data_IF_369673939732
#
_entry.id   IF_369673939732
#
_cell.length_a   1.000
_cell.length_b   1.000
_cell.length_c   1.000
_cell.angle_alpha   90.00
_cell.angle_beta   90.00
_cell.angle_gamma   90.00
#
_symmetry.space_group_name_H-M   'P 1'
#
loop_
_entity.id
_entity.type
_entity.pdbx_description
1 polymer ?
#
# COMPACT_ATOMS: atom_id res chain seq x y z
N UNK A 1 -5.03 16.48 -16.47
CA UNK A 1 -3.56 15.82 -14.50
C UNK A 1 -2.13 16.65 -15.73
N UNK A 2 -1.48 17.23 -15.18
CA UNK A 2 -0.41 17.83 -15.10
C UNK A 2 1.06 16.20 -15.19
N UNK A 3 1.29 16.32 -16.21
CA UNK A 3 2.48 15.23 -16.44
C UNK A 3 3.57 15.58 -15.52
N UNK A 4 4.10 14.77 -14.76
CA UNK A 4 5.14 14.21 -13.40
C UNK A 4 4.89 14.40 -12.17
N UNK A 5 3.85 13.57 -11.66
CA UNK A 5 3.63 13.30 -10.36
C UNK A 5 4.74 12.11 -10.18
N UNK A 6 5.88 12.58 -9.16
CA UNK A 6 6.81 11.64 -8.16
C UNK A 6 5.25 10.51 -7.58
N UNK A 7 4.67 10.03 -8.65
CA UNK A 7 3.99 8.79 -7.88
C UNK A 7 4.25 7.46 -7.66
N UNK A 8 4.20 6.59 -7.09
CA UNK A 8 4.66 4.89 -6.88
C UNK A 8 4.41 3.97 -7.88
N UNK A 9 5.36 3.52 -8.54
CA UNK A 9 4.93 2.31 -9.38
C UNK A 9 3.79 1.28 -8.25
N UNK A 10 2.80 1.58 -8.59
CA UNK A 10 1.44 0.85 -7.73
C UNK A 10 1.32 -0.41 -8.13
N UNK A 11 1.86 -1.08 -9.43
CA UNK A 11 1.93 -2.68 -9.75
C UNK A 11 2.93 -3.17 -8.70
N UNK A 12 4.31 -2.74 -9.08
CA UNK A 12 4.84 -3.09 -7.79
C UNK A 12 4.87 -3.06 -6.60
N UNK A 13 4.72 -2.46 -5.80
CA UNK A 13 3.84 -2.30 -4.38
C UNK A 13 2.67 -2.78 -4.13
N UNK A 14 1.84 -2.61 -5.01
CA UNK A 14 0.64 -3.76 -4.97
C UNK A 14 1.03 -5.47 -5.29
N UNK A 15 2.02 -5.86 -6.09
CA UNK A 15 2.38 -7.33 -5.94
C UNK A 15 3.39 -7.64 -4.83
N UNK A 16 4.23 -6.33 -4.31
CA UNK A 16 4.91 -6.61 -2.78
C UNK A 16 3.80 -6.87 -1.70
N UNK A 17 2.73 -6.08 -1.73
CA UNK A 17 1.82 -6.18 -0.74
C UNK A 17 0.71 -7.35 -0.75
N UNK A 18 0.86 -8.00 -1.83
CA UNK A 18 -0.14 -9.23 -1.87
C UNK A 18 0.95 -10.75 -1.72
N UNK A 19 2.28 -10.26 -2.22
CA UNK A 19 3.33 -11.48 -1.71
C UNK A 19 3.52 -11.29 -0.05
N UNK A 20 3.11 -10.79 0.97
CA UNK A 20 2.96 -10.65 2.08
C UNK A 20 1.81 -11.04 2.63
N UNK A 21 1.03 -11.09 1.59
CA UNK A 21 -0.25 -12.16 1.90
C UNK A 21 -1.36 -11.47 2.31
N UNK A 22 -1.13 -10.32 1.74
CA UNK A 22 -2.90 -9.43 1.48
C UNK A 22 -3.66 -9.82 0.04
N UNK A 23 -4.73 -9.96 0.47
CA UNK A 23 -5.92 -9.81 -1.20
C UNK A 23 -6.18 -8.58 -1.62
N UNK A 24 -6.04 -8.32 -2.85
CA UNK A 24 -6.43 -7.15 -3.95
C UNK A 24 -7.92 -7.03 -3.54
N UNK A 25 -8.63 -6.21 -3.04
CA UNK A 25 -10.10 -5.69 -3.27
C UNK A 25 -10.49 -5.06 -4.39
N UNK A 26 -9.65 -3.62 -4.89
CA UNK A 26 -10.45 -2.86 -5.62
C UNK A 26 -9.09 -2.13 -6.45
N UNK A 27 -9.32 -2.33 -7.26
CA UNK A 27 -7.65 -1.86 -7.89
C UNK A 27 -8.14 -0.36 -8.84
N UNK A 28 -7.94 0.58 -8.81
CA UNK A 28 -8.04 1.98 -9.61
C UNK A 28 -7.38 2.49 -10.15
N UNK A 29 -7.61 3.03 -10.81
CA UNK A 29 -6.21 4.59 -11.37
C UNK A 29 -5.88 6.05 -9.74
N UNK A 30 -7.01 5.49 -8.68
CA UNK A 30 -7.09 6.23 -7.77
C UNK A 30 -6.38 5.74 -7.09
N UNK A 31 -6.85 4.66 -6.58
CA UNK A 31 -6.84 4.01 -5.23
C UNK A 31 -7.17 2.19 -5.24
N UNK A 32 -5.71 1.28 -4.39
CA UNK A 32 -5.96 -0.29 -4.46
C UNK A 32 -6.31 -0.40 -2.92
N UNK A 33 -7.16 -1.26 -2.74
CA UNK A 33 -7.46 -1.77 -1.70
C UNK A 33 -6.89 -3.23 -1.61
N UNK A 34 -6.85 -3.53 -0.08
CA UNK A 34 -6.15 -4.77 0.13
C UNK A 34 -6.82 -5.55 1.23
N UNK A 35 -6.98 -6.56 1.65
CA UNK A 35 -7.54 -7.29 2.82
C UNK A 35 -6.25 -8.52 3.28
N UNK A 36 -6.17 -8.11 4.60
CA UNK A 36 -5.39 -9.19 5.15
C UNK A 36 -5.42 -9.33 6.27
N UNK A 37 -4.48 -9.27 7.43
CA UNK A 37 -4.38 -8.91 8.61
C UNK A 37 -5.04 -7.62 9.17
N UNK A 38 -5.04 -6.71 8.60
CA UNK A 38 -5.54 -5.05 8.29
C UNK A 38 -6.22 -4.79 6.86
N UNK A 39 -7.23 -4.04 6.93
CA UNK A 39 -7.76 -3.30 5.49
C UNK A 39 -6.68 -2.24 5.73
N UNK A 40 -6.41 -2.13 4.17
CA UNK A 40 -5.21 -0.88 3.94
C UNK A 40 -5.83 -0.54 2.33
N UNK A 41 -5.79 0.68 2.28
CA UNK A 41 -5.90 1.14 0.80
C UNK A 41 -4.20 2.42 0.62
N UNK A 42 -4.47 1.81 -0.25
CA UNK A 42 -2.86 2.35 -1.33
C UNK A 42 -3.19 3.65 -2.30
N UNK A 43 -2.22 4.61 -2.21
CA UNK A 43 -2.75 5.77 -3.60
C UNK A 43 -1.58 5.58 -4.49
N UNK A 44 -1.69 6.44 -4.99
CA UNK A 44 -0.36 6.16 -6.01
C UNK A 44 0.46 7.70 -5.58
N UNK A 45 0.27 8.61 -4.79
CA UNK A 45 0.88 9.12 -3.74
C UNK A 45 1.74 8.73 -3.07
N UNK A 46 1.84 7.31 -2.84
CA UNK A 46 2.61 6.64 -1.88
C UNK A 46 1.89 6.46 -0.74
N UNK A 47 0.45 7.00 -0.30
CA UNK A 47 -0.05 7.24 1.08
C UNK A 47 -0.51 6.07 1.31
N UNK A 48 -0.62 5.47 2.06
CA UNK A 48 -0.97 4.15 2.90
C UNK A 48 -1.51 4.88 3.60
N UNK A 49 -3.15 4.48 4.09
CA UNK A 49 -4.36 4.17 4.83
C UNK A 49 -4.38 2.52 5.26
N UNK A 50 -4.24 2.55 6.68
CA UNK A 50 -4.21 1.46 7.54
C UNK A 50 -5.71 1.36 8.23
N UNK A 51 -6.41 0.13 8.47
CA UNK A 51 -7.42 0.52 8.81
C UNK A 51 -7.85 -0.74 10.00
N UNK A 52 -7.38 -0.76 11.04
CA UNK A 52 -7.22 -2.00 12.09
C UNK A 52 -7.11 -1.15 13.38
N UNK A 53 -8.14 -2.16 14.49
CA UNK A 53 -8.51 -1.73 15.98
C UNK A 53 -7.01 -1.94 16.96
N UNK A 54 -5.50 -2.98 16.29
CA UNK A 54 -4.83 -3.22 16.37
C UNK A 54 -3.54 -2.25 16.23
N UNK A 55 -2.66 -1.72 17.36
CA UNK A 55 -2.12 -0.32 17.22
C UNK A 55 -0.86 -0.67 16.87
N UNK A 56 0.02 -2.00 17.27
CA UNK A 56 1.47 -2.83 17.49
C UNK A 56 1.24 -3.22 15.65
N UNK A 57 0.01 -3.72 15.26
CA UNK A 57 -0.35 -4.25 13.65
C UNK A 57 -0.27 -2.70 12.93
N UNK A 58 -0.89 -1.59 13.19
CA UNK A 58 -0.83 -0.49 12.18
C UNK A 58 0.86 -0.71 12.17
N UNK A 59 1.32 -0.03 13.40
CA UNK A 59 3.15 0.18 12.90
C UNK A 59 4.03 -0.45 12.67
N UNK A 60 3.57 -2.22 12.60
CA UNK A 60 4.41 -2.89 11.50
C UNK A 60 3.91 -2.77 10.29
N UNK A 61 2.92 -2.29 10.09
CA UNK A 61 2.86 -2.31 8.53
C UNK A 61 2.84 -0.67 8.21
N UNK A 62 3.38 0.24 8.82
CA UNK A 62 3.94 1.52 8.62
C UNK A 62 5.43 1.04 8.69
N UNK A 63 5.85 0.29 9.21
CA UNK A 63 7.00 0.38 8.94
C UNK A 63 7.27 -1.17 7.75
N UNK A 64 6.53 -1.74 7.42
CA UNK A 64 6.90 -2.81 6.58
C UNK A 64 6.76 -1.40 5.10
N UNK A 65 5.67 -0.43 4.78
CA UNK A 65 4.94 0.03 3.52
C UNK A 65 6.77 1.02 3.13
N UNK A 66 7.31 1.45 4.34
CA UNK A 66 8.70 2.60 4.19
C UNK A 66 10.02 1.74 4.02
N UNK A 67 9.72 0.74 4.55
CA UNK A 67 11.35 -0.11 4.43
C UNK A 67 11.27 -1.26 3.26
N UNK A 68 10.11 -1.80 2.97
CA UNK A 68 9.93 -2.95 2.07
C UNK A 68 9.33 -2.24 0.72
N UNK A 69 7.58 -2.07 1.27
CA UNK A 69 6.76 -2.04 -0.15
C UNK A 69 6.95 -0.97 -1.02
N UNK A 70 7.53 0.26 -0.74
CA UNK A 70 7.61 1.84 -1.56
C UNK A 70 9.08 1.96 -2.05
N UNK A 71 9.77 1.19 -1.32
CA UNK A 71 11.13 1.63 -1.88
C UNK A 71 11.74 1.35 -3.18
N UNK A 72 12.05 2.40 -4.29
CA UNK A 72 12.27 1.79 -5.42
C UNK A 72 13.88 1.46 -5.56
N UNK A 73 14.25 0.40 -6.23
CA UNK A 73 15.36 0.10 -6.20
C UNK A 73 16.24 1.03 -6.89
#
# INVERSE_FOLDING_TARGET
>A
MPEGCDGIDMESVGARIVADGYTVGLRTRLMWTFTGPSDLSLFPSGKLLVKTDDQSLAGDVAQRHLTHWIQTD
#
